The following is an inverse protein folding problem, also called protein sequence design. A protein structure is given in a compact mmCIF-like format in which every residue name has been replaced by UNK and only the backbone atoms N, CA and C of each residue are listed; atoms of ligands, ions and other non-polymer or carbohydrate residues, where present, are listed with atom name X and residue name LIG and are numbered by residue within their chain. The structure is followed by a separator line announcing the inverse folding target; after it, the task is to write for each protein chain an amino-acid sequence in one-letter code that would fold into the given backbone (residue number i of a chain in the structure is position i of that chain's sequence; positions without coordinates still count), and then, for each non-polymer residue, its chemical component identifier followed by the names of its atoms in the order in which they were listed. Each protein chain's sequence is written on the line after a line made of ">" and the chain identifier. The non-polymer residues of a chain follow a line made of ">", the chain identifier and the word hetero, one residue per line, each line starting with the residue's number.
data_IF_277376442005
#
_entry.id   IF_277376442005
#
_cell.length_a   1.000
_cell.length_b   1.000
_cell.length_c   1.000
_cell.angle_alpha   90.00
_cell.angle_beta   90.00
_cell.angle_gamma   90.00
#
_symmetry.space_group_name_H-M   'P 1'
#
loop_
_entity.id
_entity.type
_entity.pdbx_description
1 polymer ?
#
# COMPACT_ATOMS: atom_id res chain seq x y z
N UNK A 1 -64.85 36.89 4.45
CA UNK A 1 -63.48 37.22 3.33
C UNK A 1 -62.01 37.30 4.06
N UNK A 2 -62.11 38.00 4.94
CA UNK A 2 -60.58 37.60 6.13
C UNK A 2 -60.35 35.93 6.88
N UNK A 3 -61.54 35.39 6.94
CA UNK A 3 -61.67 34.11 7.78
C UNK A 3 -61.09 33.08 6.67
N UNK A 4 -61.67 33.81 4.98
CA UNK A 4 -61.29 32.52 4.38
C UNK A 4 -60.17 32.45 3.63
N UNK A 5 -59.51 33.61 3.62
CA UNK A 5 -58.22 34.07 3.25
C UNK A 5 -57.17 33.20 4.23
N UNK A 6 -57.38 33.37 5.68
CA UNK A 6 -56.61 32.66 6.79
C UNK A 6 -56.25 31.16 6.51
N UNK A 7 -57.88 30.62 6.23
CA UNK A 7 -57.98 29.15 6.49
C UNK A 7 -56.59 28.67 4.77
N UNK A 8 -57.36 30.13 3.80
CA UNK A 8 -56.22 29.17 3.07
C UNK A 8 -55.14 29.51 3.11
N UNK A 9 -54.50 30.12 3.76
CA UNK A 9 -53.06 30.34 3.80
C UNK A 9 -52.89 28.84 5.23
N UNK A 10 -53.13 28.72 6.12
CA UNK A 10 -53.10 27.94 6.71
C UNK A 10 -52.95 25.93 6.17
N UNK A 11 -53.94 26.18 5.05
CA UNK A 11 -54.07 24.49 4.47
C UNK A 11 -52.45 24.61 3.02
N UNK A 12 -52.21 26.11 2.73
CA UNK A 12 -51.13 25.90 2.14
C UNK A 12 -49.71 25.29 3.23
N UNK A 13 -49.96 26.19 3.95
CA UNK A 13 -48.61 25.71 5.19
C UNK A 13 -48.94 24.54 5.22
N UNK A 14 -50.11 24.09 5.51
CA UNK A 14 -49.92 22.26 5.98
C UNK A 14 -49.15 21.74 4.52
N UNK A 15 -49.45 21.70 3.76
CA UNK A 15 -49.20 21.30 2.59
C UNK A 15 -47.52 21.23 2.36
N UNK A 16 -47.27 22.79 2.11
CA UNK A 16 -45.72 22.62 2.42
C UNK A 16 -44.90 22.11 3.58
N UNK A 17 -45.73 21.71 4.86
CA UNK A 17 -44.69 21.24 5.82
C UNK A 17 -44.51 19.82 5.66
N UNK A 18 -45.57 19.38 4.97
CA UNK A 18 -46.38 18.10 4.52
C UNK A 18 -45.06 17.22 3.51
N UNK A 19 -44.71 18.80 2.42
CA UNK A 19 -43.83 18.14 1.66
C UNK A 19 -42.37 18.07 1.36
N UNK A 20 -42.40 19.34 2.37
CA UNK A 20 -40.93 19.20 2.92
C UNK A 20 -40.22 18.15 3.81
N UNK A 21 -41.95 17.15 4.76
CA UNK A 21 -41.34 16.58 5.25
C UNK A 21 -41.25 15.23 4.56
N UNK A 22 -41.62 14.94 3.62
CA UNK A 22 -41.71 13.87 2.67
C UNK A 22 -40.36 14.16 1.67
N UNK A 23 -40.35 15.12 1.19
CA UNK A 23 -38.95 15.59 0.53
C UNK A 23 -37.17 15.21 1.41
N UNK A 24 -37.49 15.51 3.01
CA UNK A 24 -36.83 15.24 3.88
C UNK A 24 -36.25 13.44 3.98
N UNK A 25 -37.83 12.93 4.14
CA UNK A 25 -37.74 11.39 3.96
C UNK A 25 -36.88 11.12 2.93
N UNK A 26 -37.35 11.45 1.67
CA UNK A 26 -36.78 10.07 0.52
C UNK A 26 -35.61 10.58 0.42
N UNK A 27 -34.92 12.41 0.77
CA UNK A 27 -33.04 12.25 0.67
C UNK A 27 -32.77 11.31 2.10
N UNK A 28 -33.01 11.72 3.42
CA UNK A 28 -32.78 10.36 4.01
C UNK A 28 -32.41 8.94 3.53
N UNK A 29 -33.49 8.70 3.23
CA UNK A 29 -33.30 7.12 2.44
C UNK A 29 -32.47 7.10 1.38
N UNK A 30 -32.31 7.83 0.52
CA UNK A 30 -31.67 8.17 -0.69
C UNK A 30 -29.89 8.22 -0.23
N UNK A 31 -29.93 8.91 0.53
CA UNK A 31 -28.76 9.08 1.35
C UNK A 31 -28.18 7.56 2.05
N UNK A 32 -28.72 7.21 2.77
CA UNK A 32 -28.87 5.83 3.52
C UNK A 32 -28.48 4.81 2.26
N UNK A 33 -29.08 4.23 0.97
CA UNK A 33 -28.68 3.87 -0.13
C UNK A 33 -27.69 3.97 -0.20
N UNK A 34 -26.67 5.22 -0.47
CA UNK A 34 -26.15 5.31 -0.84
C UNK A 34 -25.07 5.06 -0.41
N UNK A 35 -24.63 5.32 1.04
CA UNK A 35 -24.14 4.71 1.95
C UNK A 35 -23.43 3.24 2.23
N UNK A 36 -24.66 2.49 2.07
CA UNK A 36 -24.73 0.64 1.80
C UNK A 36 -24.03 0.46 0.75
N UNK A 37 -23.96 1.31 -0.33
CA UNK A 37 -23.48 1.26 -1.74
C UNK A 37 -22.08 1.12 -1.78
N UNK A 38 -21.74 2.30 -1.34
CA UNK A 38 -20.11 2.63 -0.59
C UNK A 38 -19.70 1.67 -0.01
N UNK A 39 -20.28 0.84 1.00
CA UNK A 39 -19.78 -0.07 2.09
C UNK A 39 -19.38 -1.14 1.45
N UNK A 40 -20.32 -1.50 0.15
CA UNK A 40 -20.39 -2.49 -0.37
C UNK A 40 -19.55 -2.48 -1.16
N UNK A 41 -19.09 -0.92 -2.22
CA UNK A 41 -17.90 -1.35 -2.73
C UNK A 41 -16.98 -1.08 -1.92
N UNK A 42 -16.45 -0.63 -1.28
CA UNK A 42 -15.24 -0.42 0.04
C UNK A 42 -14.70 -1.72 0.25
N UNK A 43 -15.59 -2.81 0.96
CA UNK A 43 -15.88 -3.95 1.07
C UNK A 43 -15.06 -4.76 0.01
N UNK A 44 -15.27 -4.39 -1.15
CA UNK A 44 -15.31 -5.48 -2.33
C UNK A 44 -13.20 -4.68 -2.97
N UNK A 45 -13.09 -3.33 -2.74
CA UNK A 45 -11.75 -2.87 -3.06
C UNK A 45 -10.85 -3.42 -2.07
N UNK A 46 -11.60 -3.74 -0.40
CA UNK A 46 -10.16 -4.13 0.09
C UNK A 46 -9.97 -5.59 -0.25
N UNK A 47 -11.16 -6.41 -0.41
CA UNK A 47 -11.06 -8.09 -0.70
C UNK A 47 -9.68 -7.71 -2.00
N UNK A 48 -10.16 -7.34 -3.19
CA UNK A 48 -9.27 -7.40 -4.36
C UNK A 48 -7.63 -7.08 -3.75
N UNK A 49 -7.62 -5.47 -2.96
CA UNK A 49 -6.29 -5.65 -2.26
C UNK A 49 -5.53 -6.37 -1.87
N UNK A 50 -6.01 -7.34 -0.68
CA UNK A 50 -5.51 -8.35 -0.40
C UNK A 50 -5.45 -9.26 -1.18
N UNK A 51 -5.81 -10.15 -2.35
CA UNK A 51 -5.97 -10.54 -3.20
C UNK A 51 -4.16 -10.31 -4.14
N UNK A 52 -4.29 -9.07 -3.89
CA UNK A 52 -3.48 -8.24 -4.92
C UNK A 52 -1.77 -8.75 -4.19
N UNK A 53 -2.39 -8.37 -2.62
CA UNK A 53 -1.30 -8.94 -1.80
C UNK A 53 -0.71 -10.01 -1.56
N UNK A 54 -1.51 -11.06 -1.79
CA UNK A 54 -0.89 -12.47 -1.87
C UNK A 54 -0.26 -12.39 -2.86
N UNK A 55 -0.56 -12.15 -4.58
CA UNK A 55 0.11 -12.31 -6.09
C UNK A 55 1.45 -11.26 -5.66
N UNK A 56 1.31 -10.57 -5.01
CA UNK A 56 2.90 -9.64 -4.91
C UNK A 56 3.83 -10.03 -3.97
N UNK A 57 2.87 -10.78 -2.79
CA UNK A 57 4.18 -10.95 -1.73
C UNK A 57 4.04 -12.19 -1.60
N UNK A 58 3.04 -13.29 -1.50
CA UNK A 58 2.70 -14.34 -0.56
C UNK A 58 3.33 -15.36 -2.01
N UNK A 59 2.58 -16.80 -1.60
CA UNK A 59 3.73 -18.24 -2.12
C UNK A 59 2.96 -18.16 -3.12
N UNK A 60 1.79 -18.13 -3.21
CA UNK A 60 0.83 -18.69 -4.41
C UNK A 60 1.36 -18.66 -5.65
N UNK A 61 1.38 -19.84 -5.79
CA UNK A 61 1.08 -20.01 -6.99
C UNK A 61 0.92 -19.73 -8.23
N UNK A 62 0.71 -18.50 -9.17
CA UNK A 62 0.29 -18.20 -10.44
C UNK A 62 -0.04 -19.33 -11.29
N UNK A 63 -1.17 -19.82 -11.38
CA UNK A 63 -1.00 -20.61 -12.63
C UNK A 63 -1.08 -20.82 -14.07
N UNK A 64 0.37 -19.31 -14.25
CA UNK A 64 0.26 -18.49 -15.42
C UNK A 64 1.53 -19.02 -15.65
N UNK A 65 1.98 -19.97 -16.19
CA UNK A 65 3.44 -20.06 -17.76
C UNK A 65 4.28 -20.13 -16.97
N UNK A 66 5.18 -21.07 -16.41
CA UNK A 66 6.95 -20.81 -16.70
C UNK A 66 7.02 -22.63 -17.32
N UNK A 67 7.45 -22.81 -18.48
CA UNK A 67 7.95 -24.19 -18.81
C UNK A 67 9.39 -24.10 -18.56
N UNK A 68 9.46 -24.75 -17.16
CA UNK A 68 10.46 -24.95 -16.40
C UNK A 68 12.23 -25.27 -17.52
N UNK A 69 13.16 -24.39 -17.76
CA UNK A 69 14.21 -24.52 -18.05
C UNK A 69 15.08 -25.54 -16.93
N UNK A 70 15.99 -26.31 -16.85
CA UNK A 70 16.39 -27.30 -16.16
C UNK A 70 17.67 -26.52 -15.58
N UNK A 71 17.14 -26.79 -14.10
CA UNK A 71 18.46 -26.18 -12.70
C UNK A 71 19.55 -26.95 -13.38
N UNK A 72 20.54 -26.01 -13.25
CA UNK A 72 22.07 -26.17 -13.17
C UNK A 72 22.72 -25.43 -12.45
N UNK A 73 23.44 -26.24 -11.52
CA UNK A 73 24.26 -25.52 -10.85
C UNK A 73 23.89 -25.67 -9.38
N UNK A 74 24.51 -26.68 -8.27
CA UNK A 74 23.88 -27.03 -6.88
C UNK A 74 25.11 -25.95 -5.95
N UNK A 75 24.71 -25.08 -5.65
CA UNK A 75 25.77 -24.27 -4.58
C UNK A 75 24.83 -23.41 -3.50
N UNK A 76 24.73 -24.14 -2.06
CA UNK A 76 24.03 -23.35 -0.69
C UNK A 76 22.63 -23.57 -1.05
N UNK A 77 22.16 -24.83 -0.34
CA UNK A 77 20.08 -25.38 0.15
C UNK A 77 20.52 -24.29 1.14
N UNK A 78 20.14 -23.38 0.95
CA UNK A 78 20.01 -22.46 2.59
C UNK A 78 18.12 -23.18 3.04
N UNK A 79 18.36 -24.00 4.54
CA UNK A 79 17.75 -25.08 4.90
C UNK A 79 15.69 -24.05 4.86
N UNK A 80 15.25 -24.55 3.51
CA UNK A 80 13.93 -23.34 3.29
C UNK A 80 13.12 -24.45 4.69
N UNK A 81 13.27 -25.63 5.41
CA UNK A 81 12.87 -26.14 6.20
C UNK A 81 11.91 -25.00 7.17
N UNK A 82 12.23 -23.99 7.58
CA UNK A 82 11.97 -23.08 8.78
C UNK A 82 10.80 -22.24 8.29
N UNK A 83 10.68 -22.07 6.77
CA UNK A 83 9.22 -21.79 6.49
C UNK A 83 7.60 -22.05 6.86
N UNK A 84 7.12 -21.59 6.98
CA UNK A 84 5.61 -22.26 7.22
C UNK A 84 4.94 -22.13 5.37
N UNK A 85 3.84 -23.09 5.25
CA UNK A 85 3.27 -22.76 4.05
C UNK A 85 2.63 -21.52 4.02
N UNK A 86 3.48 -20.43 3.09
CA UNK A 86 2.45 -19.04 2.96
C UNK A 86 3.38 -17.86 4.00
N UNK A 87 4.56 -18.08 3.99
CA UNK A 87 5.89 -16.98 4.57
C UNK A 87 6.43 -17.24 3.68
N UNK A 88 6.94 -15.70 3.21
CA UNK A 88 8.44 -15.13 2.36
C UNK A 88 8.85 -14.48 3.32
N UNK A 89 10.41 -15.21 3.29
CA UNK A 89 11.51 -14.13 3.42
C UNK A 89 12.33 -13.54 2.74
N UNK A 90 12.63 -12.01 2.96
CA UNK A 90 13.76 -11.61 1.92
C UNK A 90 14.75 -10.89 2.76
N UNK A 91 15.98 -10.74 2.59
CA UNK A 91 16.64 -10.92 3.66
C UNK A 91 17.99 -10.32 2.37
N UNK A 92 18.30 -8.69 2.90
CA UNK A 92 19.80 -8.12 2.11
C UNK A 92 20.79 -7.61 3.02
N UNK A 93 22.06 -8.40 2.85
CA UNK A 93 22.80 -8.15 3.27
C UNK A 93 24.48 -7.21 2.33
N UNK A 94 24.14 -5.89 3.04
CA UNK A 94 25.04 -5.05 2.67
C UNK A 94 26.70 -4.95 2.97
N UNK A 95 27.69 -5.77 3.06
CA UNK A 95 28.99 -5.78 3.13
C UNK A 95 29.42 -4.73 3.11
N UNK A 96 30.40 -4.04 1.56
CA UNK A 96 30.94 -3.26 1.54
C UNK A 96 30.82 -2.41 0.29
N UNK A 97 30.96 -1.27 -0.32
CA UNK A 97 31.05 -0.61 -1.59
C UNK A 97 32.61 0.13 -1.81
N UNK A 98 33.03 -0.15 -3.27
CA UNK A 98 34.46 0.06 -3.58
C UNK A 98 34.23 1.72 -4.43
N UNK A 99 34.51 2.36 -4.29
CA UNK A 99 34.92 4.07 -5.14
C UNK A 99 36.16 4.06 -5.92
N UNK A 100 35.67 4.17 -7.02
CA UNK A 100 37.05 4.18 -8.13
C UNK A 100 37.76 5.80 -7.67
N UNK A 101 39.03 5.77 -7.91
CA UNK A 101 39.81 7.30 -8.01
C UNK A 101 38.55 8.45 -8.68
N UNK A 102 38.53 8.50 -9.73
CA UNK A 102 37.59 9.03 -10.50
C UNK A 102 36.27 9.61 -9.83
N UNK A 103 35.66 8.68 -8.95
CA UNK A 103 34.81 9.16 -7.99
C UNK A 103 34.99 9.68 -6.99
N UNK A 104 36.51 9.19 -6.50
CA UNK A 104 36.98 9.90 -5.60
C UNK A 104 37.17 11.79 -5.79
N UNK A 105 37.94 11.32 -7.14
CA UNK A 105 37.94 12.97 -7.59
C UNK A 105 36.87 13.99 -7.99
N UNK A 106 35.98 13.14 -8.25
CA UNK A 106 34.32 13.99 -8.27
C UNK A 106 33.69 14.76 -6.47
N UNK A 107 34.53 13.63 -5.91
CA UNK A 107 33.55 13.89 -4.67
C UNK A 107 34.77 15.04 -4.08
N UNK A 108 35.21 15.35 -4.33
CA UNK A 108 36.70 15.73 -3.78
C UNK A 108 36.94 15.65 -2.32
N UNK A 109 37.19 14.51 -2.21
CA UNK A 109 37.00 13.85 -0.87
C UNK A 109 37.82 12.73 -1.09
N UNK A 110 38.77 12.05 -0.58
CA UNK A 110 39.12 11.10 -0.46
C UNK A 110 39.17 9.94 0.64
N UNK A 111 38.35 10.47 1.47
CA UNK A 111 37.96 10.11 2.88
C UNK A 111 36.55 10.45 2.83
N UNK A 112 35.33 10.37 2.05
CA UNK A 112 34.20 10.23 1.96
C UNK A 112 33.54 9.79 2.79
N UNK A 113 32.31 10.30 3.70
CA UNK A 113 31.42 9.33 4.41
C UNK A 113 30.37 8.91 3.56
N UNK A 114 29.85 7.51 3.63
CA UNK A 114 28.97 7.31 2.53
C UNK A 114 27.89 6.69 3.62
N UNK A 115 26.35 6.00 3.24
CA UNK A 115 25.45 5.33 3.56
C UNK A 115 24.75 4.74 2.01
N UNK A 116 24.17 3.81 2.56
CA UNK A 116 23.43 3.33 1.63
C UNK A 116 21.52 3.18 1.85
N UNK A 117 20.74 3.16 1.25
CA UNK A 117 19.49 3.49 1.22
C UNK A 117 18.52 2.25 -0.07
N UNK A 118 17.42 1.58 0.61
CA UNK A 118 16.95 0.94 -0.48
C UNK A 118 15.75 0.78 -0.04
N UNK A 119 14.53 0.33 -0.96
CA UNK A 119 13.33 0.48 -0.63
C UNK A 119 12.82 -1.08 -0.97
N UNK A 120 12.09 -1.52 -0.72
CA UNK A 120 11.50 -2.98 -0.98
C UNK A 120 10.26 -3.31 -1.04
N UNK A 121 9.49 -3.03 -2.34
CA UNK A 121 7.37 -2.80 -2.34
C UNK A 121 6.97 -2.00 -1.19
N UNK A 122 6.19 -1.92 -0.28
CA UNK A 122 5.45 -1.00 0.49
C UNK A 122 5.91 -1.28 1.62
N UNK A 123 7.38 -1.66 2.11
CA UNK A 123 8.00 -1.55 3.26
C UNK A 123 8.64 -0.35 3.56
N UNK A 124 9.10 0.10 4.92
CA UNK A 124 9.51 1.23 5.17
C UNK A 124 11.67 0.91 4.33
N UNK A 125 11.83 2.17 3.67
CA UNK A 125 12.90 2.77 3.50
C UNK A 125 14.21 2.29 4.30
N UNK A 126 15.05 1.49 4.15
CA UNK A 126 16.19 1.17 5.11
C UNK A 126 17.43 1.70 4.66
N UNK A 127 18.50 1.65 5.47
CA UNK A 127 19.53 2.89 5.62
C UNK A 127 21.00 2.02 6.38
N UNK A 128 21.52 1.48 5.43
CA UNK A 128 22.86 1.22 6.26
C UNK A 128 23.54 2.44 7.49
N UNK A 129 24.18 1.90 8.18
CA UNK A 129 25.04 3.05 8.93
C UNK A 129 25.77 3.80 8.07
N UNK A 130 26.66 5.06 8.42
CA UNK A 130 27.61 6.11 7.98
C UNK A 130 28.81 5.25 7.98
N UNK A 131 29.29 4.92 7.16
CA UNK A 131 31.18 4.37 7.08
C UNK A 131 31.83 5.23 6.60
N UNK A 132 33.00 5.71 6.58
CA UNK A 132 34.18 6.56 6.25
C UNK A 132 35.22 5.53 4.93
N UNK A 133 35.89 6.54 4.27
CA UNK A 133 37.00 5.81 3.46
C UNK A 133 36.44 5.19 1.79
N UNK A 134 37.18 5.25 0.87
CA UNK A 134 37.21 5.06 -0.33
C UNK A 134 36.52 3.51 -0.35
N UNK A 135 37.05 2.91 0.46
CA UNK A 135 35.85 1.38 0.32
C UNK A 135 35.37 1.17 1.94
N UNK A 136 34.05 1.97 1.97
CA UNK A 136 33.38 1.72 3.30
C UNK A 136 32.67 0.53 3.60
N UNK A 137 32.73 -0.16 4.90
CA UNK A 137 32.13 -1.10 5.30
C UNK A 137 31.25 -1.04 6.03
N UNK A 138 29.86 -1.62 5.40
CA UNK A 138 28.14 -1.48 5.42
C UNK A 138 27.65 -2.42 6.85
N UNK A 139 28.31 -3.82 6.50
CA UNK A 139 28.15 -4.83 7.31
C UNK A 139 26.74 -4.51 7.79
N UNK A 140 25.76 -4.60 7.17
CA UNK A 140 24.35 -4.19 7.51
C UNK A 140 23.39 -5.27 7.04
N UNK A 141 22.54 -5.76 7.69
CA UNK A 141 21.34 -6.83 7.28
C UNK A 141 20.46 -6.06 7.93
N UNK A 142 19.24 -6.65 6.76
CA UNK A 142 17.66 -6.26 6.90
C UNK A 142 17.22 -7.20 6.20
N UNK A 143 15.41 -7.13 6.93
CA UNK A 143 14.70 -8.48 6.41
C UNK A 143 13.38 -7.49 6.80
#
# INVERSE_FOLDING_TARGET
>A
LQRKINVCYQEELEAMMTKADNDNRDHKEKLERLTRLLDLKNNRIKQLEEQLKDVAYGTRPLSLCLETLPAHGDEDKVDISLLHQGENLFELHIHQAFLTSAALAQAGDTQPTTFCTYSFYDFETHCTPLSVGPQPLYDFTSQ
#
